data_IF_584323709399
#
_entry.id   IF_584323709399
#
_cell.length_a   1.000
_cell.length_b   1.000
_cell.length_c   1.000
_cell.angle_alpha   90.00
_cell.angle_beta   90.00
_cell.angle_gamma   90.00
#
_symmetry.space_group_name_H-M   'P 1'
#
loop_
_entity.id
_entity.type
_entity.pdbx_description
1 polymer ?
#
# COMPACT_ATOMS: atom_id res chain seq x y z
N UNK A 1 -5.33 29.15 -86.70
CA UNK A 1 -6.48 27.70 -86.06
C UNK A 1 -6.65 27.43 -85.01
N UNK A 2 -6.89 27.86 -84.50
CA UNK A 2 -7.75 27.86 -82.99
C UNK A 2 -8.69 26.90 -82.98
N UNK A 3 -7.97 25.56 -82.63
CA UNK A 3 -8.72 24.17 -82.47
C UNK A 3 -8.90 24.18 -80.72
N UNK A 4 -9.70 24.00 -80.15
CA UNK A 4 -10.07 23.20 -79.05
C UNK A 4 -11.51 22.96 -78.37
N UNK A 5 -12.37 24.76 -78.33
CA UNK A 5 -13.36 24.60 -77.11
C UNK A 5 -14.24 25.81 -78.40
N UNK A 6 -15.10 25.63 -78.66
CA UNK A 6 -16.26 26.33 -78.94
C UNK A 6 -16.62 27.51 -77.90
N UNK A 7 -16.44 27.14 -77.06
CA UNK A 7 -16.62 28.36 -75.19
C UNK A 7 -15.43 27.39 -74.23
N UNK A 8 -14.81 28.23 -74.26
CA UNK A 8 -13.61 27.83 -73.11
C UNK A 8 -13.54 28.11 -71.62
N UNK A 9 -14.86 28.81 -71.31
CA UNK A 9 -15.32 28.83 -69.71
C UNK A 9 -16.80 27.92 -69.72
N UNK A 10 -17.07 27.04 -70.56
CA UNK A 10 -18.06 26.02 -70.15
C UNK A 10 -17.00 24.97 -70.29
N UNK A 11 -15.87 24.57 -70.96
CA UNK A 11 -15.01 23.43 -70.45
C UNK A 11 -13.75 23.57 -69.46
N UNK A 12 -13.98 24.55 -68.87
CA UNK A 12 -13.11 24.71 -67.67
C UNK A 12 -14.45 24.79 -66.76
N UNK A 13 -15.85 24.75 -66.76
CA UNK A 13 -16.50 24.48 -65.51
C UNK A 13 -16.88 22.77 -66.12
N UNK A 14 -16.90 22.29 -66.88
CA UNK A 14 -16.77 20.96 -66.97
C UNK A 14 -15.68 19.95 -66.39
N UNK A 15 -14.51 20.41 -66.53
CA UNK A 15 -13.26 20.32 -66.14
C UNK A 15 -13.32 20.15 -64.57
N UNK A 16 -13.73 21.45 -64.28
CA UNK A 16 -13.88 21.49 -62.65
C UNK A 16 -14.45 20.76 -61.78
N UNK A 17 -16.24 20.34 -62.51
CA UNK A 17 -16.74 19.36 -62.03
C UNK A 17 -16.34 17.92 -62.48
N UNK A 18 -15.36 17.91 -63.04
CA UNK A 18 -14.59 16.46 -63.48
C UNK A 18 -13.74 15.91 -62.29
N UNK A 19 -12.96 16.92 -62.25
CA UNK A 19 -12.06 16.72 -61.08
C UNK A 19 -12.15 17.08 -59.84
N UNK A 20 -13.72 18.11 -59.77
CA UNK A 20 -13.82 17.35 -58.06
C UNK A 20 -14.47 16.42 -58.02
N UNK A 21 -15.53 15.47 -58.60
CA UNK A 21 -15.70 13.92 -58.62
C UNK A 21 -14.49 13.02 -58.63
N UNK A 22 -13.47 13.64 -58.66
CA UNK A 22 -12.30 12.39 -58.83
C UNK A 22 -11.57 12.59 -57.71
N UNK A 23 -11.43 13.82 -57.04
CA UNK A 23 -10.35 14.16 -55.77
C UNK A 23 -11.45 13.75 -55.15
N UNK A 24 -12.75 13.95 -54.82
CA UNK A 24 -13.95 13.89 -54.00
C UNK A 24 -13.91 12.18 -53.58
N UNK A 25 -13.54 11.38 -54.88
CA UNK A 25 -13.67 9.91 -54.76
C UNK A 25 -12.41 9.33 -54.37
N UNK A 26 -11.35 9.72 -53.82
CA UNK A 26 -10.12 9.13 -53.54
C UNK A 26 -9.84 9.57 -51.71
N UNK A 27 -10.54 10.01 -51.38
CA UNK A 27 -11.14 11.04 -49.78
C UNK A 27 -12.72 9.80 -49.19
N UNK A 28 -12.18 9.99 -48.01
CA UNK A 28 -12.88 9.34 -47.16
C UNK A 28 -13.93 10.58 -46.87
N UNK A 29 -15.26 10.52 -46.99
CA UNK A 29 -16.22 11.53 -46.15
C UNK A 29 -15.94 11.97 -45.14
N UNK A 30 -15.15 11.52 -43.68
CA UNK A 30 -14.87 12.16 -42.56
C UNK A 30 -13.05 12.99 -43.00
N UNK A 31 -12.63 12.96 -43.96
CA UNK A 31 -11.21 13.40 -44.36
C UNK A 31 -11.92 14.91 -45.07
N UNK A 32 -12.85 14.39 -46.22
CA UNK A 32 -13.40 15.93 -47.14
C UNK A 32 -13.87 16.66 -46.04
N UNK A 33 -14.21 16.44 -44.96
CA UNK A 33 -15.03 17.78 -43.89
C UNK A 33 -13.63 18.07 -42.96
N UNK A 34 -12.88 17.71 -43.04
CA UNK A 34 -11.81 18.03 -42.25
C UNK A 34 -10.34 18.44 -42.70
N UNK A 35 -10.33 18.38 -44.02
CA UNK A 35 -8.86 18.51 -44.77
C UNK A 35 -9.71 19.66 -46.12
N UNK A 36 -10.87 20.34 -45.61
CA UNK A 36 -11.44 20.73 -47.04
C UNK A 36 -10.45 22.04 -47.99
N UNK A 37 -9.86 22.83 -47.05
CA UNK A 37 -8.47 23.59 -47.70
C UNK A 37 -8.13 23.31 -48.41
N UNK A 38 -6.97 21.79 -48.21
CA UNK A 38 -6.28 21.11 -48.84
C UNK A 38 -7.03 20.19 -50.24
N UNK A 39 -7.95 19.80 -50.09
CA UNK A 39 -9.10 19.13 -51.61
C UNK A 39 -9.12 20.41 -52.57
N UNK A 40 -9.06 21.68 -52.05
CA UNK A 40 -9.73 23.65 -52.73
C UNK A 40 -8.03 23.45 -53.43
N UNK A 41 -6.98 23.47 -53.04
CA UNK A 41 -5.76 22.95 -53.67
C UNK A 41 -5.17 22.03 -54.27
N UNK A 42 -5.60 21.22 -54.13
CA UNK A 42 -5.23 20.16 -55.30
C UNK A 42 -6.22 20.37 -56.21
N UNK A 43 -7.85 20.65 -56.34
CA UNK A 43 -8.46 21.34 -57.50
C UNK A 43 -8.07 21.82 -58.08
N UNK A 44 -7.38 23.35 -57.65
CA UNK A 44 -7.41 24.46 -58.38
C UNK A 44 -5.80 24.12 -59.22
N UNK A 45 -5.03 23.33 -58.15
CA UNK A 45 -3.60 22.59 -58.97
C UNK A 45 -3.82 22.26 -60.84
N UNK A 46 -4.82 20.80 -60.41
CA UNK A 46 -5.50 20.12 -61.37
C UNK A 46 -6.11 20.68 -62.32
N UNK A 47 -6.87 21.53 -61.75
CA UNK A 47 -7.81 22.67 -63.14
C UNK A 47 -6.66 23.45 -63.65
N UNK A 48 -5.76 23.90 -63.10
CA UNK A 48 -4.69 24.67 -63.80
C UNK A 48 -4.09 23.92 -64.67
N UNK A 49 -3.27 22.67 -64.38
CA UNK A 49 -2.84 22.07 -65.19
C UNK A 49 -3.13 21.43 -66.61
N UNK A 50 -4.65 21.60 -66.69
CA UNK A 50 -5.52 21.33 -67.65
C UNK A 50 -6.16 22.90 -68.66
N UNK A 51 -6.03 23.48 -67.73
CA UNK A 51 -6.81 24.92 -68.60
C UNK A 51 -5.94 25.67 -69.11
N UNK A 52 -4.21 25.27 -68.93
CA UNK A 52 -3.03 26.48 -69.79
C UNK A 52 -3.49 25.97 -71.10
N UNK A 53 -3.74 24.77 -71.92
CA UNK A 53 -3.83 25.15 -73.04
C UNK A 53 -5.15 26.13 -73.65
N UNK A 54 -5.84 26.44 -72.97
CA UNK A 54 -6.97 27.70 -73.22
C UNK A 54 -6.61 29.04 -72.67
N UNK A 55 -5.39 29.10 -72.37
CA UNK A 55 -5.11 30.78 -71.54
C UNK A 55 -6.06 31.03 -70.60
N UNK A 56 -6.68 29.87 -69.44
CA UNK A 56 -7.34 30.17 -68.45
C UNK A 56 -6.64 30.40 -67.36
N UNK A 57 -7.04 30.77 -66.05
CA UNK A 57 -6.31 30.67 -65.13
C UNK A 57 -7.11 30.64 -63.86
N UNK A 58 -7.37 29.20 -63.12
CA UNK A 58 -8.15 29.45 -62.11
C UNK A 58 -7.72 30.19 -60.58
N UNK A 59 -8.28 31.05 -60.26
CA UNK A 59 -7.65 31.63 -58.73
C UNK A 59 -7.98 31.24 -57.45
N UNK A 60 -9.14 30.54 -57.69
CA UNK A 60 -9.36 29.92 -56.28
C UNK A 60 -10.52 28.88 -56.78
N UNK A 61 -10.70 28.12 -55.66
CA UNK A 61 -12.09 27.09 -55.70
C UNK A 61 -12.45 27.00 -54.56
N UNK A 62 -13.90 27.06 -54.27
CA UNK A 62 -14.27 26.75 -52.84
C UNK A 62 -15.30 25.93 -52.89
N UNK A 63 -15.52 25.35 -51.84
CA UNK A 63 -16.39 23.97 -51.93
C UNK A 63 -17.59 24.40 -50.83
N UNK A 64 -18.92 24.95 -51.33
CA UNK A 64 -20.26 25.73 -50.45
C UNK A 64 -20.24 24.29 -49.18
N UNK A 65 -21.56 23.81 -49.88
CA UNK A 65 -22.38 22.72 -48.68
C UNK A 65 -22.30 21.70 -49.59
N UNK A 66 -21.90 20.23 -48.86
CA UNK A 66 -22.08 18.77 -49.20
C UNK A 66 -23.23 18.71 -48.49
N UNK A 67 -24.53 17.52 -49.07
CA UNK A 67 -25.69 17.27 -48.83
C UNK A 67 -25.24 15.83 -48.76
N UNK A 68 -25.22 14.97 -47.23
CA UNK A 68 -24.97 13.85 -47.65
C UNK A 68 -26.50 13.52 -47.39
N UNK A 69 -26.85 12.07 -48.06
CA UNK A 69 -28.07 11.47 -47.20
C UNK A 69 -28.18 11.17 -45.53
N UNK A 70 -29.17 11.35 -44.69
CA UNK A 70 -29.45 11.13 -43.33
C UNK A 70 -28.65 9.97 -42.70
N UNK A 71 -29.05 8.75 -43.84
CA UNK A 71 -29.08 7.39 -43.36
C UNK A 71 -27.14 7.35 -43.28
N UNK A 72 -26.20 7.89 -44.28
CA UNK A 72 -24.97 7.88 -43.93
C UNK A 72 -24.36 8.71 -42.72
N UNK A 73 -25.13 10.07 -42.50
CA UNK A 73 -24.81 10.68 -40.90
C UNK A 73 -25.30 10.01 -40.09
N UNK A 74 -26.52 9.53 -39.93
CA UNK A 74 -26.88 8.93 -38.28
C UNK A 74 -25.97 7.15 -38.39
N UNK A 75 -25.39 6.77 -39.49
CA UNK A 75 -24.50 5.84 -39.25
C UNK A 75 -23.10 6.59 -38.69
N UNK A 76 -22.45 7.66 -39.70
CA UNK A 76 -20.89 8.15 -38.74
C UNK A 76 -21.44 8.49 -37.81
N UNK A 77 -22.65 9.06 -37.17
CA UNK A 77 -22.51 9.55 -36.05
C UNK A 77 -22.79 8.67 -34.82
N UNK A 78 -23.17 6.89 -35.23
CA UNK A 78 -23.23 6.23 -34.19
C UNK A 78 -22.01 5.43 -34.11
N UNK A 79 -20.93 5.30 -35.19
CA UNK A 79 -19.46 4.94 -35.47
C UNK A 79 -18.44 5.95 -34.42
N UNK A 80 -18.85 7.66 -34.88
CA UNK A 80 -17.93 8.12 -33.81
C UNK A 80 -18.14 8.23 -32.58
N UNK A 81 -19.52 7.69 -32.08
CA UNK A 81 -20.31 7.74 -30.67
C UNK A 81 -19.41 6.18 -29.92
N UNK A 82 -19.62 5.27 -30.88
CA UNK A 82 -19.17 4.28 -30.78
C UNK A 82 -17.87 3.89 -30.02
N UNK A 83 -16.96 5.27 -30.84
CA UNK A 83 -15.55 5.04 -30.55
C UNK A 83 -15.33 5.84 -30.12
N UNK A 84 -15.82 7.01 -29.67
CA UNK A 84 -15.56 7.77 -27.87
C UNK A 84 -16.04 6.50 -26.66
N UNK A 85 -17.11 6.06 -26.90
CA UNK A 85 -17.30 5.20 -25.64
C UNK A 85 -16.00 4.38 -25.50
N UNK A 86 -16.24 3.44 -26.78
CA UNK A 86 -14.39 2.73 -26.12
C UNK A 86 -13.37 3.21 -25.99
N UNK A 87 -12.94 4.69 -26.40
CA UNK A 87 -12.08 5.24 -25.86
C UNK A 87 -11.78 5.86 -24.31
N UNK A 88 -13.54 6.18 -23.64
CA UNK A 88 -13.72 5.68 -22.70
C UNK A 88 -13.36 5.01 -22.09
N UNK A 89 -14.37 4.14 -22.19
CA UNK A 89 -13.70 2.33 -21.50
C UNK A 89 -12.59 2.01 -21.00
N UNK A 90 -11.53 1.98 -22.16
CA UNK A 90 -10.15 1.94 -21.91
C UNK A 90 -9.85 2.90 -20.99
N UNK A 91 -9.79 4.75 -21.09
CA UNK A 91 -9.33 5.08 -20.11
C UNK A 91 -9.93 5.07 -18.74
N UNK A 92 -10.94 4.64 -18.13
CA UNK A 92 -11.59 4.43 -16.95
C UNK A 92 -11.00 3.14 -16.28
N UNK A 93 -10.50 2.07 -17.17
CA UNK A 93 -10.12 0.47 -16.91
C UNK A 93 -8.89 0.90 -16.84
N UNK A 94 -8.48 1.60 -17.29
CA UNK A 94 -6.57 1.88 -17.12
C UNK A 94 -6.73 2.54 -15.69
N UNK A 95 -7.24 4.16 -15.55
CA UNK A 95 -7.72 4.80 -14.53
C UNK A 95 -7.79 3.91 -12.97
N UNK A 96 -8.81 3.18 -12.99
CA UNK A 96 -9.67 2.31 -12.17
C UNK A 96 -7.97 1.21 -11.86
N UNK A 97 -7.28 0.57 -12.51
CA UNK A 97 -6.09 -0.23 -12.56
C UNK A 97 -4.97 0.31 -11.97
N UNK A 98 -4.56 1.50 -12.24
CA UNK A 98 -3.92 2.37 -11.64
C UNK A 98 -4.17 3.16 -10.10
N UNK A 99 -5.03 3.12 -9.91
CA UNK A 99 -5.76 3.37 -8.86
C UNK A 99 -5.52 2.59 -7.89
N UNK A 100 -5.50 0.87 -8.10
CA UNK A 100 -6.01 0.11 -7.42
C UNK A 100 -4.09 0.10 -6.94
N UNK A 101 -3.45 -0.11 -8.07
CA UNK A 101 -2.19 -0.01 -7.96
C UNK A 101 -1.47 0.58 -6.73
N UNK A 102 -1.88 2.10 -7.16
CA UNK A 102 -1.02 3.08 -6.46
C UNK A 102 -1.70 3.04 -4.71
N UNK A 103 -3.42 2.27 -4.27
CA UNK A 103 -3.41 2.28 -3.03
C UNK A 103 -2.76 1.05 -2.95
N UNK A 104 -2.63 -0.21 -3.35
CA UNK A 104 -2.07 -1.11 -2.97
C UNK A 104 -0.53 -0.97 -2.33
N UNK A 105 -0.43 -0.44 -3.24
CA UNK A 105 1.49 0.37 -2.96
C UNK A 105 1.79 0.84 -1.48
N UNK A 106 0.93 2.00 -1.49
CA UNK A 106 0.45 2.50 -0.49
C UNK A 106 0.65 1.95 0.86
N UNK A 107 -0.44 1.03 0.48
CA UNK A 107 -0.32 0.41 1.62
C UNK A 107 0.36 -0.82 2.22
N UNK A 108 1.51 -1.57 1.13
CA UNK A 108 2.54 -2.22 1.38
C UNK A 108 3.47 -1.20 2.13
N UNK A 109 4.02 0.02 1.88
CA UNK A 109 4.69 0.84 1.82
C UNK A 109 4.42 1.27 3.53
N UNK A 110 3.16 1.69 3.99
CA UNK A 110 2.42 1.68 5.72
C UNK A 110 2.84 1.05 6.48
N UNK A 111 2.54 -0.13 6.14
CA UNK A 111 2.76 -1.70 6.70
C UNK A 111 4.53 -1.88 6.97
N UNK A 112 5.08 -1.76 5.93
CA UNK A 112 6.76 -1.78 6.14
C UNK A 112 7.27 -0.73 7.38
N UNK A 113 6.71 0.58 7.16
CA UNK A 113 7.18 1.56 7.51
C UNK A 113 6.31 1.31 9.23
N UNK A 114 5.46 0.69 9.84
CA UNK A 114 4.84 0.17 10.65
C UNK A 114 5.53 -0.66 11.80
N UNK A 115 5.59 -1.56 10.53
CA UNK A 115 6.62 -2.26 11.30
C UNK A 115 7.86 -1.95 11.72
N UNK A 116 8.43 -1.05 10.98
CA UNK A 116 10.11 -0.83 11.18
C UNK A 116 10.22 0.21 11.97
N UNK A 117 8.98 0.84 12.66
CA UNK A 117 8.98 1.76 13.70
C UNK A 117 8.23 1.03 14.85
N UNK A 118 7.77 0.20 14.93
CA UNK A 118 7.32 -0.85 15.79
C UNK A 118 8.67 -1.28 16.57
N UNK A 119 9.38 -1.40 15.74
CA UNK A 119 10.77 -2.35 15.78
C UNK A 119 11.94 -1.14 16.84
N UNK A 120 11.93 0.24 15.96
CA UNK A 120 12.73 0.29 16.50
C UNK A 120 11.89 1.76 17.70
N UNK A 121 10.87 1.55 17.80
CA UNK A 121 10.54 1.51 19.36
C UNK A 121 10.22 0.63 20.55
N UNK A 122 11.05 -0.56 20.16
CA UNK A 122 11.09 -1.75 20.97
C UNK A 122 12.61 -1.37 21.31
N UNK A 123 13.13 -1.42 20.99
CA UNK A 123 14.74 -1.07 20.46
C UNK A 123 14.97 -0.06 21.55
N UNK A 124 14.48 1.04 21.46
CA UNK A 124 14.35 2.81 21.72
C UNK A 124 14.06 2.10 23.40
N UNK A 125 13.03 1.36 23.43
CA UNK A 125 12.43 1.30 25.14
C UNK A 125 13.18 0.26 26.11
N UNK A 126 13.68 -0.65 24.87
CA UNK A 126 14.97 -2.08 25.68
C UNK A 126 16.29 -0.78 26.10
N UNK A 127 16.46 -0.13 25.67
CA UNK A 127 17.75 0.74 25.35
C UNK A 127 17.58 1.64 26.71
N UNK A 128 16.81 2.53 26.85
CA UNK A 128 15.56 3.30 27.74
C UNK A 128 16.14 2.66 28.90
N UNK A 129 15.58 1.59 29.20
CA UNK A 129 15.15 0.76 29.77
C UNK A 129 16.95 0.31 30.91
N UNK A 130 17.91 -0.36 29.79
CA UNK A 130 18.76 -0.55 30.31
C UNK A 130 19.89 0.23 30.51
N UNK A 131 19.62 1.35 30.04
CA UNK A 131 19.99 2.84 30.30
C UNK A 131 19.51 3.13 32.07
N UNK A 132 18.41 2.98 32.49
CA UNK A 132 17.90 3.57 33.62
C UNK A 132 18.63 2.51 34.74
N UNK A 133 18.44 1.37 34.53
CA UNK A 133 19.05 0.12 35.62
C UNK A 133 20.38 0.88 35.78
N UNK A 134 20.93 0.90 34.44
CA UNK A 134 22.08 1.26 34.68
C UNK A 134 23.27 2.68 35.44
N UNK A 135 22.33 3.27 35.09
CA UNK A 135 22.19 4.64 35.76
C UNK A 135 21.69 4.53 37.16
N UNK A 136 20.55 3.68 37.69
CA UNK A 136 20.41 3.66 38.95
C UNK A 136 21.48 2.54 39.67
N UNK A 137 22.02 1.51 39.03
CA UNK A 137 22.93 0.70 39.57
C UNK A 137 24.30 1.49 40.01
N UNK A 138 24.53 2.23 39.58
CA UNK A 138 25.91 3.19 39.01
C UNK A 138 25.45 4.03 40.51
N UNK A 139 24.69 4.67 40.35
CA UNK A 139 24.07 5.74 41.73
C UNK A 139 24.25 4.96 42.64
N UNK A 140 23.31 3.89 43.14
CA UNK A 140 23.53 2.56 44.34
C UNK A 140 24.91 2.65 44.86
N UNK A 141 25.50 2.26 43.70
CA UNK A 141 27.47 1.82 43.54
C UNK A 141 28.15 3.14 44.74
N UNK A 142 28.06 3.95 44.19
CA UNK A 142 28.21 4.84 44.28
C UNK A 142 27.79 5.84 45.94
N UNK A 143 26.73 5.64 46.09
CA UNK A 143 25.82 5.65 47.46
C UNK A 143 26.54 4.93 48.49
N UNK A 144 26.39 3.97 48.14
CA UNK A 144 27.39 2.38 49.22
C UNK A 144 29.12 3.16 49.74
N UNK A 145 29.23 3.30 48.79
CA UNK A 145 30.64 3.99 48.96
C UNK A 145 30.67 5.12 49.68
N UNK A 146 29.77 5.85 49.20
CA UNK A 146 29.84 6.72 50.26
C UNK A 146 30.04 6.77 52.18
N UNK A 147 28.24 5.67 51.97
CA UNK A 147 28.06 5.28 53.17
C UNK A 147 29.13 4.50 54.04
N UNK A 148 29.91 3.66 53.23
CA UNK A 148 31.27 2.64 53.79
C UNK A 148 32.06 3.90 54.37
N UNK A 149 32.76 4.79 53.51
CA UNK A 149 33.28 6.28 54.20
C UNK A 149 32.84 6.80 55.21
N UNK A 150 32.06 7.01 55.49
CA UNK A 150 30.93 7.88 56.36
C UNK A 150 30.88 6.77 57.94
N UNK A 151 30.68 5.25 57.50
CA UNK A 151 30.84 4.23 58.89
C UNK A 151 32.66 4.12 59.06
N UNK A 152 33.21 4.81 58.32
CA UNK A 152 34.99 4.76 59.39
C UNK A 152 34.95 5.65 59.60
N UNK A 153 34.36 6.87 60.36
CA UNK A 153 33.74 7.75 61.19
C UNK A 153 33.76 7.79 62.19
N UNK A 154 34.60 8.07 63.67
CA UNK A 154 33.88 7.58 64.72
C UNK A 154 32.52 7.64 65.39
N UNK A 155 31.97 6.26 65.59
CA UNK A 155 30.25 6.21 65.89
C UNK A 155 29.79 5.29 64.79
N UNK A 156 30.27 5.79 63.43
CA UNK A 156 29.34 5.45 62.95
C UNK A 156 28.57 4.23 62.29
N UNK A 157 28.82 3.12 62.88
CA UNK A 157 28.88 1.72 63.16
C UNK A 157 27.34 1.67 64.45
N UNK A 158 27.27 2.39 65.07
CA UNK A 158 26.06 2.45 65.92
C UNK A 158 25.05 3.31 65.43
N UNK A 159 25.08 3.99 64.44
CA UNK A 159 24.07 5.20 63.45
C UNK A 159 23.28 4.11 62.36
N UNK A 160 24.43 3.59 61.68
CA UNK A 160 24.18 3.09 60.73
C UNK A 160 22.68 1.68 61.41
N UNK A 161 23.02 0.99 62.37
CA UNK A 161 22.32 -0.37 62.81
C UNK A 161 21.16 0.29 63.53
N UNK A 162 20.66 1.50 63.62
CA UNK A 162 19.86 2.05 64.13
C UNK A 162 18.65 2.38 63.31
N UNK A 163 19.35 3.03 61.77
CA UNK A 163 18.98 3.34 60.89
C UNK A 163 18.30 1.98 60.14
N UNK A 164 19.13 0.87 60.23
CA UNK A 164 18.36 -0.34 59.62
C UNK A 164 17.35 -0.41 60.40
N UNK A 165 17.36 -0.56 61.60
CA UNK A 165 16.04 -0.71 62.71
C UNK A 165 15.29 -0.03 62.37
N UNK A 166 15.18 0.85 62.26
CA UNK A 166 14.26 2.05 61.54
C UNK A 166 13.79 1.66 60.28
N UNK A 167 14.49 1.16 59.42
CA UNK A 167 14.12 1.14 57.93
C UNK A 167 13.40 -0.34 57.92
N UNK A 168 13.80 -1.47 58.70
CA UNK A 168 13.21 -2.64 59.01
C UNK A 168 11.90 -2.47 59.58
N UNK A 169 11.42 -1.48 60.69
CA UNK A 169 10.36 -1.14 61.16
C UNK A 169 9.46 -0.76 60.27
N UNK A 170 9.78 0.32 59.68
CA UNK A 170 9.07 0.61 58.49
C UNK A 170 8.64 0.25 57.47
N UNK A 171 9.80 -0.75 57.26
CA UNK A 171 9.12 -1.68 55.73
C UNK A 171 7.87 -2.57 56.39
N UNK A 172 8.01 -3.22 57.67
CA UNK A 172 7.42 -4.19 58.47
C UNK A 172 5.90 -3.00 58.73
N UNK A 173 5.99 -1.89 59.09
CA UNK A 173 4.48 -1.30 58.94
C UNK A 173 3.81 -1.43 57.44
N UNK A 174 4.59 -0.87 56.46
CA UNK A 174 4.14 -1.57 54.78
C UNK A 174 3.46 -2.15 54.37
N UNK A 175 4.22 -3.50 54.95
CA UNK A 175 3.62 -4.63 55.06
C UNK A 175 2.34 -5.15 56.00
N UNK A 176 2.25 -4.47 56.94
CA UNK A 176 0.97 -4.82 57.77
C UNK A 176 0.21 -4.06 57.42
N UNK A 177 0.01 -2.93 56.56
CA UNK A 177 -0.92 -2.28 55.60
C UNK A 177 -1.62 -2.70 54.42
N UNK A 178 -0.35 -3.41 53.57
CA UNK A 178 -0.79 -4.11 52.42
C UNK A 178 -1.21 -5.79 52.63
N UNK A 179 -0.85 -6.27 53.62
CA UNK A 179 -1.08 -7.37 54.01
C UNK A 179 -2.18 -7.93 54.73
N UNK A 180 -3.06 -8.32 54.65
CA UNK A 180 -4.55 -8.46 56.02
C UNK A 180 -4.30 -10.16 56.30
N UNK A 181 -3.04 -10.74 56.19
CA UNK A 181 -2.44 -11.93 56.75
C UNK A 181 -1.50 -11.87 56.92
N UNK A 182 -1.43 -12.33 58.76
CA UNK A 182 0.11 -12.27 59.16
C UNK A 182 -0.18 -13.95 59.45
N UNK A 183 0.47 -14.47 58.85
CA UNK A 183 0.90 -15.78 59.27
C UNK A 183 2.04 -15.96 60.63
N UNK A 184 1.54 -15.80 61.80
CA UNK A 184 2.68 -16.05 62.66
C UNK A 184 3.15 -17.38 62.86
N UNK A 185 4.28 -17.86 63.03
CA UNK A 185 4.62 -19.03 63.01
C UNK A 185 4.44 -19.61 64.52
N UNK A 186 3.46 -20.46 64.67
CA UNK A 186 3.28 -20.82 66.69
C UNK A 186 4.44 -21.24 67.10
N UNK A 187 5.70 -21.26 66.38
CA UNK A 187 6.75 -22.35 66.91
C UNK A 187 8.03 -20.80 66.69
N UNK A 188 8.04 -19.60 67.59
CA UNK A 188 9.19 -19.21 67.38
C UNK A 188 10.43 -19.24 67.72
N UNK A 189 10.73 -20.65 67.48
CA UNK A 189 12.24 -20.84 67.74
C UNK A 189 13.07 -21.87 66.41
N UNK A 190 12.31 -22.02 65.68
CA UNK A 190 13.33 -22.90 64.37
C UNK A 190 12.90 -22.13 63.39
N UNK A 191 13.70 -21.09 62.73
CA UNK A 191 14.05 -21.00 61.48
C UNK A 191 14.19 -21.65 59.94
N UNK A 192 14.33 -23.10 60.52
CA UNK A 192 14.84 -24.23 59.72
C UNK A 192 13.36 -24.78 59.78
N UNK A 193 12.14 -24.70 60.08
CA UNK A 193 10.91 -25.02 59.78
C UNK A 193 10.25 -24.09 58.47
N UNK A 194 10.34 -23.31 59.12
CA UNK A 194 10.33 -22.09 58.14
C UNK A 194 10.51 -22.08 56.45
N UNK A 195 11.83 -22.39 56.54
CA UNK A 195 12.49 -22.47 55.31
C UNK A 195 12.51 -23.81 54.19
N UNK A 196 12.05 -24.93 55.63
CA UNK A 196 11.23 -25.92 54.72
C UNK A 196 10.43 -26.23 54.03
N UNK A 197 9.20 -25.36 54.89
CA UNK A 197 8.14 -25.27 53.76
C UNK A 197 7.94 -24.19 52.76
N UNK A 198 8.95 -23.58 53.27
CA UNK A 198 9.27 -22.09 51.81
C UNK A 198 9.49 -23.00 50.96
N UNK A 199 10.53 -24.05 51.16
CA UNK A 199 11.20 -24.91 49.98
C UNK A 199 10.32 -26.33 49.44
N UNK A 200 9.45 -26.44 50.55
CA UNK A 200 8.27 -27.26 49.91
C UNK A 200 7.08 -26.67 49.34
N UNK A 201 7.16 -25.56 49.02
CA UNK A 201 5.84 -25.30 47.86
C UNK A 201 6.97 -24.55 46.81
N UNK A 202 8.18 -24.30 46.83
CA UNK A 202 8.68 -23.71 45.57
C UNK A 202 8.41 -24.76 44.94
N UNK A 203 9.07 -26.41 45.48
CA UNK A 203 9.19 -27.54 44.76
C UNK A 203 7.52 -27.98 44.41
N UNK A 204 6.52 -27.64 44.78
CA UNK A 204 5.11 -28.32 44.49
C UNK A 204 5.20 -27.01 43.20
N UNK A 205 5.37 -26.02 43.27
CA UNK A 205 5.10 -24.90 42.10
C UNK A 205 5.71 -25.79 41.05
N UNK A 206 7.56 -25.85 41.20
CA UNK A 206 8.17 -26.16 39.92
C UNK A 206 7.78 -27.69 39.14
N UNK A 207 7.45 -29.01 40.12
CA UNK A 207 6.51 -30.09 39.37
C UNK A 207 5.21 -29.85 39.07
N UNK A 208 4.35 -28.60 39.67
CA UNK A 208 3.30 -28.29 38.33
C UNK A 208 3.41 -27.75 37.11
N UNK A 209 4.38 -26.68 36.96
CA UNK A 209 5.60 -26.27 35.91
C UNK A 209 5.63 -27.32 34.86
N UNK A 210 6.65 -28.38 35.41
CA UNK A 210 6.95 -29.14 34.53
C UNK A 210 5.89 -30.35 34.16
N UNK A 211 4.75 -30.53 34.50
CA UNK A 211 3.83 -31.07 34.23
C UNK A 211 2.64 -30.62 32.70
N UNK A 212 3.00 -29.24 33.22
CA UNK A 212 1.96 -28.88 31.94
C UNK A 212 2.81 -28.19 30.28
N UNK A 213 3.91 -28.46 30.38
CA UNK A 213 4.64 -28.25 29.06
C UNK A 213 5.01 -29.34 28.36
N UNK A 214 4.75 -30.42 28.13
CA UNK A 214 4.75 -31.77 27.14
C UNK A 214 3.65 -31.87 26.11
N UNK A 215 3.68 -31.48 25.16
CA UNK A 215 2.18 -31.50 24.15
C UNK A 215 2.31 -32.90 23.56
N UNK A 216 0.94 -33.56 23.98
CA UNK A 216 0.30 -34.93 23.85
C UNK A 216 0.42 -34.56 22.46
N UNK A 217 1.57 -36.09 21.39
CA UNK A 217 1.66 -36.47 19.97
C UNK A 217 0.37 -37.82 20.46
N UNK A 218 -0.99 -37.46 19.55
CA UNK A 218 -1.91 -38.69 19.78
C UNK A 218 -1.47 -39.49 18.80
N UNK A 219 -0.64 -40.39 19.16
CA UNK A 219 -0.41 -41.64 17.72
C UNK A 219 -1.50 -42.91 18.42
N UNK A 220 -2.23 -42.78 17.45
CA UNK A 220 -3.60 -43.78 17.13
C UNK A 220 -3.03 -45.21 16.72
N UNK A 221 -2.78 -46.36 17.65
CA UNK A 221 -2.36 -47.11 17.43
C UNK A 221 -3.14 -48.20 16.97
N UNK A 222 -2.67 -48.73 16.06
CA UNK A 222 -3.49 -50.49 15.11
C UNK A 222 -3.92 -51.41 15.91
N UNK A 223 -5.71 -51.32 15.35
CA UNK A 223 -6.11 -52.57 15.66
C UNK A 223 -6.49 -53.57 14.07
N UNK A 224 -5.80 -54.36 14.11
CA UNK A 224 -6.24 -55.25 12.94
C UNK A 224 -7.10 -56.62 13.43
N UNK A 225 -8.31 -56.96 12.66
CA UNK A 225 -8.59 -58.04 12.64
C UNK A 225 -9.34 -58.47 11.25
N UNK A 226 -8.90 -59.49 11.12
CA UNK A 226 -8.95 -60.06 9.67
C UNK A 226 -10.39 -61.30 9.54
N UNK A 227 -11.18 -61.00 8.91
CA UNK A 227 -11.85 -62.06 8.02
C UNK A 227 -13.90 -62.19 7.74
N UNK A 228 -13.99 -62.19 6.11
CA UNK A 228 -14.83 -62.61 5.91
C UNK A 228 -16.31 -62.49 5.08
N UNK A 229 -16.28 -62.73 4.33
CA UNK A 229 -17.73 -62.76 3.56
C UNK A 229 -18.14 -62.01 2.73
N UNK A 230 -18.43 -61.86 1.06
CA UNK A 230 -18.78 -63.14 0.14
C UNK A 230 -20.96 -62.26 0.31
N UNK A 231 -20.92 -62.06 -0.93
CA UNK A 231 -22.23 -61.57 -1.46
C UNK A 231 -22.84 -60.33 -0.74
N UNK A 232 -23.43 -59.57 -1.91
CA UNK A 232 -24.79 -59.65 -2.69
C UNK A 232 -24.68 -58.41 -4.12
#
# INVERSE_FOLDING_TARGET
ASYGVEDPEYAVTQLAQTTMRSELGKLTLDKVFRERESLNANIVDAINQASDYWGIKCLRYEIKDIHVPPKVKEAMQMQVEAERRKRAMVLESEGTRESAINVAEGQKQAQILASEAERAEQINKAAGEANAILAKAKARGDAIRMLAEALTQQNGNAAASLTVAEQYVLAFSKLAKESNTILLPTNTGDISSMVAQAMGIYGKMTQQQLAQSSPTLSDGTMGTETQGQSQS
#
